data_IF_371598656810
#
_entry.id   IF_371598656810
#
_cell.length_a   1.000
_cell.length_b   1.000
_cell.length_c   1.000
_cell.angle_alpha   90.00
_cell.angle_beta   90.00
_cell.angle_gamma   90.00
#
_symmetry.space_group_name_H-M   'P 1'
#
loop_
_entity.id
_entity.type
_entity.pdbx_description
1 polymer ?
#
# COMPACT_ATOMS: atom_id res chain seq x y z
N UNK A 1 0.03 -7.41 6.22
CA UNK A 1 -1.09 -8.45 5.77
C UNK A 1 -1.31 -8.46 4.21
N UNK A 2 -1.25 -9.68 3.66
CA UNK A 2 -0.60 -10.31 2.10
C UNK A 2 -2.41 -9.91 1.42
N UNK A 3 -2.18 -9.58 0.95
CA UNK A 3 -3.69 -9.26 -0.54
C UNK A 3 -4.08 -9.98 -1.22
N UNK A 4 -3.65 -11.11 -1.12
CA UNK A 4 -3.93 -12.21 -1.80
C UNK A 4 -5.00 -12.93 -1.21
N UNK A 5 -4.86 -13.09 0.57
CA UNK A 5 -5.69 -12.94 1.79
C UNK A 5 -7.26 -12.47 1.66
N UNK A 6 -7.21 -11.34 1.28
CA UNK A 6 -8.13 -10.30 1.31
C UNK A 6 -9.16 -10.81 -0.13
N UNK A 7 -8.56 -10.57 -1.05
CA UNK A 7 -9.16 -11.20 -2.44
C UNK A 7 -9.79 -12.96 -2.37
N UNK A 8 -9.42 -13.26 -1.44
CA UNK A 8 -9.70 -15.07 -1.24
C UNK A 8 -10.60 -14.80 -0.19
N UNK A 9 -10.58 -13.85 0.29
CA UNK A 9 -11.63 -13.85 2.14
C UNK A 9 -12.83 -14.44 1.94
N UNK A 10 -13.38 -15.58 2.43
CA UNK A 10 -14.77 -16.12 2.42
C UNK A 10 -15.67 -15.11 2.48
N UNK A 11 -15.25 -14.31 3.20
CA UNK A 11 -16.72 -12.81 3.54
C UNK A 11 -16.43 -12.26 2.17
N UNK A 12 -17.88 -11.79 1.77
CA UNK A 12 -17.82 -11.36 0.57
C UNK A 12 -17.46 -9.26 0.71
N UNK A 13 -17.72 -8.52 2.24
CA UNK A 13 -17.52 -6.85 2.09
C UNK A 13 -16.07 -6.97 2.23
N UNK A 14 -15.00 -8.23 2.49
CA UNK A 14 -13.88 -7.94 2.41
C UNK A 14 -13.45 -8.03 1.20
N UNK A 15 -13.83 -8.83 0.25
CA UNK A 15 -13.34 -9.29 -1.08
C UNK A 15 -14.12 -7.68 -1.64
N UNK A 16 -15.06 -7.13 -1.30
CA UNK A 16 -15.33 -5.80 -1.90
C UNK A 16 -14.66 -4.92 -1.47
N UNK A 17 -14.07 -4.48 -0.36
CA UNK A 17 -13.18 -4.02 0.33
C UNK A 17 -12.18 -3.63 -0.29
N UNK A 18 -11.29 -4.95 -0.87
CA UNK A 18 -10.09 -4.34 -1.56
C UNK A 18 -9.55 -3.35 -2.41
N UNK A 19 -10.69 -3.07 -3.41
CA UNK A 19 -10.43 -1.76 -4.41
C UNK A 19 -10.79 -0.76 -3.64
N UNK A 20 -10.87 -0.67 -2.94
CA UNK A 20 -10.95 0.88 -1.70
C UNK A 20 -9.53 0.51 -0.96
N UNK A 21 -9.18 -0.76 -0.32
CA UNK A 21 -7.71 -0.59 -0.05
C UNK A 21 -6.56 -0.48 -0.94
N UNK A 22 -7.12 -0.68 -2.02
CA UNK A 22 -5.82 -0.19 -2.99
C UNK A 22 -6.12 1.16 -3.56
N UNK A 23 -6.83 1.63 -3.88
CA UNK A 23 -6.61 3.20 -3.94
C UNK A 23 -6.33 4.11 -2.79
N UNK A 24 -7.16 3.70 -1.30
CA UNK A 24 -6.29 4.33 -0.05
C UNK A 24 -4.55 4.21 -0.49
N UNK A 25 -4.31 2.84 -0.27
CA UNK A 25 -2.82 2.65 -1.00
C UNK A 25 -2.14 3.60 -1.82
N UNK A 26 -2.82 4.05 -2.90
CA UNK A 26 -2.26 4.74 -3.68
C UNK A 26 -2.38 6.38 -3.93
N UNK A 27 -3.27 6.65 -2.78
CA UNK A 27 -3.71 7.88 -2.46
C UNK A 27 -2.62 8.05 -1.07
N UNK A 28 -2.71 7.36 -0.14
CA UNK A 28 -1.21 7.43 0.95
C UNK A 28 0.03 7.64 -0.10
N UNK A 29 0.52 7.19 -0.68
CA UNK A 29 1.57 6.84 -1.49
C UNK A 29 1.99 8.46 -2.34
N UNK A 30 1.04 8.70 -2.91
CA UNK A 30 0.62 10.09 -3.56
C UNK A 30 1.20 11.05 -2.73
N UNK A 31 0.35 11.45 -1.68
CA UNK A 31 0.29 12.23 -0.81
C UNK A 31 2.04 12.46 -0.01
N UNK A 32 2.49 11.20 0.39
CA UNK A 32 3.85 10.84 0.92
C UNK A 32 4.95 11.21 0.17
N UNK A 33 4.77 11.22 -1.25
CA UNK A 33 5.66 11.40 -2.77
C UNK A 33 6.00 13.09 -2.51
N UNK A 34 4.66 14.28 -2.15
CA UNK A 34 4.43 15.09 -1.89
C UNK A 34 4.42 16.09 -1.24
N UNK A 35 4.11 15.63 0.41
CA UNK A 35 4.80 16.19 1.69
C UNK A 35 6.28 15.69 2.18
N UNK A 36 6.70 15.02 1.10
CA UNK A 36 8.50 14.44 1.85
C UNK A 36 7.63 13.36 3.11
N UNK A 37 6.99 12.94 3.14
CA UNK A 37 6.95 12.05 4.44
C UNK A 37 6.80 10.38 4.09
N UNK A 38 7.40 9.63 5.06
CA UNK A 38 7.11 8.15 4.82
C UNK A 38 6.17 7.32 5.01
N UNK A 39 6.30 6.43 4.06
CA UNK A 39 5.31 5.25 4.33
C UNK A 39 6.00 4.13 5.30
N UNK A 40 4.87 3.61 6.38
CA UNK A 40 5.35 2.59 6.53
C UNK A 40 4.64 1.65 6.60
N UNK A 41 4.98 0.45 5.97
CA UNK A 41 4.53 -1.43 5.55
C UNK A 41 4.94 -2.19 6.12
N UNK A 42 3.87 -3.26 6.74
CA UNK A 42 4.23 -4.11 7.91
C UNK A 42 4.11 -5.20 6.66
N UNK A 43 5.22 -6.28 6.33
CA UNK A 43 5.21 -7.09 5.26
C UNK A 43 5.87 -8.04 6.01
N UNK A 44 5.40 -9.17 6.28
CA UNK A 44 5.78 -10.83 6.92
C UNK A 44 6.04 -10.62 8.73
N UNK A 45 5.37 -10.05 9.20
CA UNK A 45 5.73 -9.52 10.47
C UNK A 45 6.86 -8.35 10.26
N UNK A 46 7.15 -8.08 9.31
CA UNK A 46 8.76 -6.71 9.67
C UNK A 46 8.38 -5.61 8.97
N UNK A 47 8.40 -4.26 9.65
CA UNK A 47 8.07 -3.21 9.21
C UNK A 47 9.18 -2.91 8.72
N UNK A 48 8.93 -2.74 7.30
CA UNK A 48 9.41 -1.39 6.25
C UNK A 48 9.34 -0.41 6.18
N UNK A 49 9.95 0.47 6.16
CA UNK A 49 9.90 2.35 6.17
C UNK A 49 10.40 2.47 4.66
N UNK A 50 9.74 3.60 3.79
CA UNK A 50 9.77 3.90 2.14
C UNK A 50 9.98 5.19 2.20
N UNK A 51 10.92 5.97 2.25
CA UNK A 51 11.09 7.03 1.81
C UNK A 51 10.44 8.18 0.89
N UNK A 52 9.69 9.07 1.07
CA UNK A 52 9.34 9.77 -0.35
C UNK A 52 9.66 9.94 -1.78
N UNK A 53 11.38 9.61 -1.36
CA UNK A 53 12.62 9.36 -2.72
C UNK A 53 12.26 7.68 -3.08
N UNK A 54 12.28 7.07 -2.15
CA UNK A 54 12.18 5.04 -2.91
C UNK A 54 10.99 4.94 -3.30
N UNK A 55 9.76 5.89 -3.00
CA UNK A 55 8.76 5.61 -3.56
C UNK A 55 8.30 6.13 -5.00
N UNK A 56 9.14 7.62 -5.31
CA UNK A 56 9.27 7.94 -6.46
C UNK A 56 9.89 7.05 -7.52
N UNK A 57 11.08 6.21 -7.48
CA UNK A 57 12.04 5.52 -7.52
C UNK A 57 11.19 4.12 -8.14
N UNK A 58 10.38 3.55 -7.37
CA UNK A 58 9.54 2.71 -7.78
C UNK A 58 8.07 2.88 -8.89
N UNK A 59 7.59 4.28 -8.73
CA UNK A 59 6.46 4.85 -9.77
C UNK A 59 7.59 4.85 -11.22
N UNK A 60 8.76 5.34 -11.15
CA UNK A 60 9.57 5.43 -12.25
C UNK A 60 10.28 4.41 -13.23
N UNK A 61 9.78 2.67 -12.13
CA UNK A 61 10.47 1.64 -12.83
C UNK A 61 9.24 0.88 -12.93
N UNK A 62 7.63 1.56 -12.95
CA UNK A 62 6.54 0.66 -14.06
C UNK A 62 6.17 0.80 -15.06
#
# INVERSE_FOLDING_TARGET
>A
MNKEDISKAKNPDLRASLAALERAAQSARFVAMQTNTSVVLVENGKMIKLSAEQLRQEVCKS
#
